data_IF_277941422754
#
_entry.id   IF_277941422754
#
_cell.length_a   1.000
_cell.length_b   1.000
_cell.length_c   1.000
_cell.angle_alpha   90.00
_cell.angle_beta   90.00
_cell.angle_gamma   90.00
#
_symmetry.space_group_name_H-M   'P 1'
#
loop_
_entity.id
_entity.type
_entity.pdbx_description
1 polymer ?
#
# COMPACT_ATOMS: atom_id res chain seq x y z
N UNK A 1 26.93 4.74 -28.38
CA UNK A 1 25.64 4.37 -29.55
C UNK A 1 27.05 4.75 -30.67
N UNK A 2 27.30 3.76 -31.46
CA UNK A 2 28.54 4.09 -32.65
C UNK A 2 28.81 2.50 -33.30
N UNK A 3 29.59 2.63 -34.05
CA UNK A 3 30.38 1.55 -34.78
C UNK A 3 31.13 1.15 -33.49
N UNK A 4 30.41 -0.08 -32.82
CA UNK A 4 31.29 -0.89 -32.46
C UNK A 4 32.94 -1.73 -32.81
N UNK A 5 33.48 -1.51 -33.77
CA UNK A 5 34.11 -1.53 -34.40
C UNK A 5 35.48 -0.98 -34.33
N UNK A 6 35.28 0.48 -34.55
CA UNK A 6 36.26 1.10 -34.09
C UNK A 6 36.32 2.35 -32.97
N UNK A 7 36.17 1.69 -31.92
CA UNK A 7 36.51 2.61 -30.29
C UNK A 7 37.85 3.48 -30.03
N UNK A 8 37.12 4.80 -29.68
CA UNK A 8 38.38 5.25 -29.18
C UNK A 8 38.26 4.82 -27.58
N UNK A 9 39.21 3.84 -27.11
CA UNK A 9 39.27 3.40 -25.81
C UNK A 9 39.69 4.44 -24.75
N UNK A 10 40.24 5.07 -25.19
CA UNK A 10 41.11 6.21 -24.43
C UNK A 10 39.84 7.20 -23.59
N UNK A 11 38.84 7.07 -24.58
CA UNK A 11 37.66 8.45 -24.37
C UNK A 11 36.66 7.22 -23.79
N UNK A 12 35.76 6.16 -23.16
CA UNK A 12 35.23 5.54 -23.04
C UNK A 12 34.98 5.73 -21.25
N UNK A 13 34.03 5.75 -20.92
CA UNK A 13 33.39 5.45 -19.53
C UNK A 13 34.05 4.10 -18.79
N UNK A 14 34.33 4.41 -17.75
CA UNK A 14 35.14 3.13 -16.85
C UNK A 14 34.41 3.38 -15.64
N UNK A 15 33.77 2.18 -15.20
CA UNK A 15 33.28 1.53 -13.75
C UNK A 15 33.90 1.17 -13.48
N UNK A 16 34.15 0.95 -11.83
CA UNK A 16 35.54 0.43 -11.25
C UNK A 16 34.57 -0.66 -11.04
N UNK A 17 34.71 -1.94 -10.11
CA UNK A 17 34.43 -2.79 -9.69
C UNK A 17 33.88 -2.66 -8.19
N UNK A 18 33.44 -2.89 -7.71
CA UNK A 18 32.81 -2.55 -5.97
C UNK A 18 33.61 -3.54 -5.11
N UNK A 19 33.55 -5.23 -5.45
CA UNK A 19 34.19 -5.84 -4.93
C UNK A 19 35.41 -6.26 -5.30
N UNK A 20 36.85 -7.40 -4.47
CA UNK A 20 37.53 -7.35 -5.28
C UNK A 20 37.68 -9.10 -4.93
N UNK A 21 36.75 -9.74 -5.35
CA UNK A 21 36.78 -11.19 -5.24
C UNK A 21 36.14 -11.49 -6.26
N UNK A 22 36.77 -12.60 -6.66
CA UNK A 22 36.36 -13.13 -8.07
C UNK A 22 34.99 -14.42 -7.80
N UNK A 23 34.46 -14.02 -8.96
CA UNK A 23 33.44 -13.18 -9.83
C UNK A 23 33.50 -12.12 -9.63
N UNK A 24 34.05 -11.10 -10.20
CA UNK A 24 33.74 -9.90 -10.30
C UNK A 24 32.55 -9.15 -11.06
N UNK A 25 31.28 -8.81 -10.64
CA UNK A 25 30.45 -8.23 -11.60
C UNK A 25 30.54 -6.54 -11.53
N UNK A 26 29.82 -5.72 -12.39
CA UNK A 26 29.45 -4.42 -12.97
C UNK A 26 28.01 -4.27 -13.46
N UNK A 27 26.89 -3.14 -12.44
CA UNK A 27 26.39 -3.06 -13.13
C UNK A 27 26.22 -1.90 -14.32
N UNK A 28 26.10 -2.18 -15.75
CA UNK A 28 25.73 -0.79 -16.55
C UNK A 28 24.82 -0.52 -16.67
N UNK A 29 24.61 1.13 -16.66
CA UNK A 29 23.43 1.11 -16.09
C UNK A 29 23.18 2.33 -17.57
N UNK A 30 22.35 2.73 -18.23
CA UNK A 30 21.79 3.70 -18.79
C UNK A 30 22.15 3.30 -20.35
N UNK A 31 21.89 1.98 -20.38
CA UNK A 31 21.78 1.58 -22.22
C UNK A 31 20.49 2.11 -22.96
N UNK A 32 20.92 2.11 -24.09
CA UNK A 32 19.50 2.44 -25.18
C UNK A 32 19.47 1.03 -25.83
N UNK A 33 18.15 1.05 -25.58
CA UNK A 33 17.48 -0.21 -25.98
C UNK A 33 18.22 -0.54 -27.73
N UNK A 34 18.31 -1.68 -27.91
CA UNK A 34 19.13 -2.13 -29.65
C UNK A 34 20.01 -1.75 -30.08
N UNK A 35 20.93 -0.85 -29.01
CA UNK A 35 22.25 -0.03 -29.23
C UNK A 35 23.02 -1.54 -29.43
N UNK A 36 24.23 -1.53 -30.39
CA UNK A 36 25.47 -2.27 -29.71
C UNK A 36 26.20 -1.90 -29.11
N UNK A 37 26.61 -2.29 -28.15
CA UNK A 37 27.75 -1.93 -27.42
C UNK A 37 28.78 -2.93 -26.94
N UNK A 38 30.30 -2.35 -27.00
CA UNK A 38 31.53 -3.59 -26.53
C UNK A 38 31.94 -2.58 -25.21
N UNK A 39 32.52 -3.87 -24.59
CA UNK A 39 33.03 -3.81 -23.47
C UNK A 39 34.01 -5.06 -23.24
N UNK A 40 34.89 -3.77 -22.33
CA UNK A 40 36.26 -4.92 -22.09
C UNK A 40 37.05 -4.59 -20.53
N UNK A 41 37.50 -5.81 -20.13
CA UNK A 41 37.92 -5.54 -18.26
C UNK A 41 39.28 -4.81 -18.69
N UNK A 42 39.87 -4.34 -17.65
CA UNK A 42 41.05 -3.97 -17.65
C UNK A 42 41.30 -3.53 -15.99
N UNK A 43 42.57 -4.13 -15.61
CA UNK A 43 43.27 -3.69 -14.20
C UNK A 43 44.42 -2.47 -14.31
N UNK A 44 44.59 -2.06 -13.41
CA UNK A 44 45.36 -1.04 -13.85
C UNK A 44 46.61 -1.62 -12.10
N UNK A 45 47.73 -2.16 -12.89
CA UNK A 45 48.83 -2.41 -12.76
C UNK A 45 50.70 -1.11 -12.34
N UNK A 46 51.37 -1.33 -11.80
CA UNK A 46 51.87 -0.14 -10.82
C UNK A 46 53.05 0.00 -12.99
N UNK A 47 52.84 -1.06 -13.31
CA UNK A 47 53.66 -1.00 -15.01
C UNK A 47 52.39 -0.52 -16.08
N UNK A 48 51.09 -0.45 -15.45
CA UNK A 48 50.24 0.25 -16.56
C UNK A 48 49.27 -0.31 -16.74
N UNK A 49 48.02 -0.04 -17.58
CA UNK A 49 46.73 -0.80 -17.21
C UNK A 49 47.03 -2.11 -18.30
N UNK A 50 46.34 -3.36 -17.98
CA UNK A 50 46.18 -4.50 -18.85
C UNK A 50 44.54 -4.88 -18.79
N UNK A 51 44.44 -5.46 -20.16
CA UNK A 51 43.08 -5.28 -20.70
C UNK A 51 43.20 -6.46 -21.11
N UNK A 52 41.45 -6.83 -20.46
CA UNK A 52 41.01 -8.61 -21.39
C UNK A 52 40.60 -8.49 -22.88
N UNK A 53 39.95 -9.30 -23.16
CA UNK A 53 39.34 -9.11 -24.34
C UNK A 53 37.99 -8.28 -24.30
N UNK A 54 37.58 -7.84 -25.98
CA UNK A 54 36.56 -6.95 -26.11
C UNK A 54 34.87 -7.63 -26.25
N UNK A 55 34.38 -7.63 -25.49
CA UNK A 55 33.04 -8.21 -26.12
C UNK A 55 31.91 -7.46 -26.50
N UNK A 56 31.18 -7.95 -27.44
CA UNK A 56 30.26 -6.93 -27.81
C UNK A 56 28.52 -7.37 -27.50
N UNK A 57 27.80 -6.86 -27.31
CA UNK A 57 26.21 -7.28 -26.88
C UNK A 57 25.77 -5.69 -27.40
N UNK A 58 24.22 -6.25 -27.52
CA UNK A 58 22.98 -5.27 -27.71
C UNK A 58 22.06 -5.45 -26.64
N UNK A 59 21.96 -4.47 -26.23
CA UNK A 59 21.28 -3.60 -25.43
C UNK A 59 19.57 -4.48 -25.66
N UNK A 60 18.96 -4.93 -25.05
CA UNK A 60 17.70 -5.70 -24.54
C UNK A 60 16.69 -4.43 -24.10
N UNK A 61 15.43 -4.25 -25.35
CA UNK A 61 14.36 -3.57 -24.52
C UNK A 61 13.91 -4.75 -23.45
N UNK A 62 12.96 -4.12 -22.34
CA UNK A 62 12.09 -4.65 -21.57
C UNK A 62 11.25 -5.13 -22.37
N UNK A 63 10.79 -6.26 -21.97
CA UNK A 63 9.59 -7.01 -22.62
C UNK A 63 8.42 -6.40 -22.16
N UNK A 64 7.04 -5.87 -23.00
CA UNK A 64 6.10 -5.73 -22.27
C UNK A 64 5.13 -7.05 -21.99
N UNK A 65 4.92 -6.97 -20.47
CA UNK A 65 4.35 -8.07 -20.25
C UNK A 65 3.06 -7.44 -19.40
N UNK A 66 1.90 -8.05 -18.97
CA UNK A 66 0.65 -7.85 -18.46
C UNK A 66 0.58 -8.20 -17.17
N UNK A 67 0.04 -7.77 -16.31
CA UNK A 67 -0.22 -7.85 -14.78
C UNK A 67 -0.74 -9.38 -14.60
N UNK A 68 -1.95 -9.38 -15.46
CA UNK A 68 -2.07 -11.27 -15.18
C UNK A 68 -1.16 -12.14 -15.39
N UNK A 69 -0.36 -11.96 -16.48
CA UNK A 69 1.10 -13.02 -17.17
C UNK A 69 1.31 -13.13 -15.77
N UNK A 70 2.03 -11.50 -15.37
CA UNK A 70 3.34 -11.40 -14.19
C UNK A 70 2.48 -11.89 -12.91
N UNK A 71 1.37 -11.68 -12.72
CA UNK A 71 0.28 -12.75 -11.40
C UNK A 71 0.63 -13.70 -12.08
N UNK A 72 0.45 -14.63 -12.67
CA UNK A 72 0.52 -16.06 -12.94
C UNK A 72 1.97 -16.53 -12.40
N UNK A 73 3.32 -15.75 -13.18
CA UNK A 73 4.56 -16.32 -12.82
C UNK A 73 4.52 -16.28 -11.22
N UNK A 74 4.75 -15.03 -11.00
CA UNK A 74 4.28 -14.67 -9.02
C UNK A 74 3.41 -15.86 -8.58
N UNK A 75 2.41 -16.46 -9.03
CA UNK A 75 1.89 -17.38 -8.28
C UNK A 75 2.51 -19.23 -8.57
N UNK A 76 3.59 -18.73 -8.94
CA UNK A 76 3.95 -20.46 -9.76
C UNK A 76 5.40 -20.45 -8.88
N UNK A 77 5.94 -19.30 -7.92
CA UNK A 77 7.43 -19.63 -7.18
C UNK A 77 6.67 -19.51 -5.30
N UNK A 78 7.45 -20.75 -4.90
CA UNK A 78 7.51 -20.94 -4.05
C UNK A 78 8.36 -20.22 -2.75
N UNK A 79 9.34 -19.61 -3.31
CA UNK A 79 10.30 -18.57 -2.61
C UNK A 79 10.42 -17.33 -3.60
N UNK A 80 11.24 -16.18 -2.78
CA UNK A 80 11.74 -14.96 -3.12
C UNK A 80 12.46 -14.99 -4.37
N UNK A 81 11.87 -14.81 -5.70
CA UNK A 81 12.64 -15.33 -6.85
C UNK A 81 13.19 -13.83 -7.18
N UNK A 82 14.42 -14.02 -8.39
CA UNK A 82 14.23 -13.00 -9.19
C UNK A 82 13.65 -12.81 -10.31
N UNK A 83 12.87 -11.75 -10.77
CA UNK A 83 12.16 -11.78 -12.43
C UNK A 83 13.24 -12.34 -13.48
N UNK A 84 12.71 -13.53 -14.61
CA UNK A 84 13.55 -14.35 -15.63
C UNK A 84 14.02 -12.96 -16.94
N UNK A 85 13.43 -11.99 -16.47
CA UNK A 85 13.74 -10.90 -17.68
C UNK A 85 13.57 -9.75 -17.48
N UNK A 86 13.82 -8.55 -18.06
CA UNK A 86 13.53 -6.82 -17.91
C UNK A 86 12.17 -6.85 -18.67
N UNK A 87 11.01 -6.29 -17.70
CA UNK A 87 10.12 -6.44 -18.00
C UNK A 87 9.30 -4.75 -17.83
N UNK A 88 8.17 -4.72 -18.49
CA UNK A 88 7.16 -3.29 -18.27
C UNK A 88 5.60 -3.72 -18.33
N UNK A 89 5.76 -3.40 -17.31
CA UNK A 89 4.48 -3.53 -16.95
C UNK A 89 3.76 -1.40 -16.95
N UNK A 90 2.07 -1.62 -17.33
CA UNK A 90 1.62 -0.67 -16.81
C UNK A 90 0.09 -1.27 -16.31
N UNK A 91 -0.31 0.09 -15.18
CA UNK A 91 -1.14 -0.47 -14.79
C UNK A 91 -1.75 1.21 -13.97
N UNK A 92 -3.29 0.50 -13.37
CA UNK A 92 -4.06 1.91 -12.23
C UNK A 92 -3.53 1.78 -10.99
N UNK A 93 -3.11 2.81 -10.21
CA UNK A 93 -2.94 2.50 -9.04
C UNK A 93 -4.69 2.08 -8.31
N UNK A 94 -4.40 1.28 -7.45
CA UNK A 94 -5.96 1.19 -7.32
C UNK A 94 -5.95 0.95 -5.69
N UNK A 95 -5.02 1.44 -4.87
CA UNK A 95 -5.21 1.62 -3.35
C UNK A 95 -5.02 2.85 -3.23
N UNK A 96 -5.01 3.35 -1.65
CA UNK A 96 -5.14 5.18 -1.07
C UNK A 96 -3.44 5.28 -0.96
N UNK A 97 -2.50 5.71 -1.43
CA UNK A 97 -1.38 5.09 -0.92
C UNK A 97 -1.30 6.44 0.29
N UNK A 98 -1.87 7.79 0.02
CA UNK A 98 -2.05 8.95 1.15
C UNK A 98 -3.04 8.48 2.30
N UNK A 99 -3.78 7.74 2.51
CA UNK A 99 -4.74 6.86 3.16
C UNK A 99 -3.53 6.11 4.60
N UNK A 100 -2.66 5.72 3.63
CA UNK A 100 -1.64 4.37 4.37
C UNK A 100 -2.30 3.19 5.19
N UNK A 101 -3.95 2.63 4.65
CA UNK A 101 -4.16 1.52 4.64
C UNK A 101 -3.50 0.47 3.89
N UNK A 102 -2.43 0.36 4.18
CA UNK A 102 -1.54 -0.15 3.68
C UNK A 102 0.14 0.06 4.70
N UNK A 103 0.80 -1.41 4.20
CA UNK A 103 2.22 -1.25 4.91
C UNK A 103 2.82 0.43 4.00
N UNK A 104 3.75 0.92 4.68
CA UNK A 104 4.84 1.94 4.03
C UNK A 104 5.43 1.33 2.84
N UNK A 105 5.19 2.67 1.36
CA UNK A 105 5.97 1.89 0.21
C UNK A 105 5.42 0.93 -0.52
N UNK A 106 4.06 0.54 -0.35
CA UNK A 106 3.29 -0.46 -0.83
C UNK A 106 2.39 0.44 -1.73
N UNK A 107 2.33 -0.02 -3.27
CA UNK A 107 1.13 0.50 -4.60
C UNK A 107 0.49 -0.98 -4.95
N UNK A 108 -0.64 -0.60 -4.71
CA UNK A 108 -1.86 -1.80 -5.06
C UNK A 108 -1.62 -1.30 -6.62
N UNK A 109 -1.63 -2.10 -7.52
CA UNK A 109 -1.49 -1.62 -9.26
C UNK A 109 -2.39 -3.34 -9.81
N UNK A 110 -3.36 -2.50 -10.04
CA UNK A 110 -3.96 -3.67 -11.53
C UNK A 110 -4.14 -2.94 -12.87
N UNK A 111 -4.81 -3.94 -13.71
CA UNK A 111 -5.05 -3.88 -15.08
C UNK A 111 -6.36 -3.06 -14.97
N UNK A 112 -6.33 -1.65 -15.69
CA UNK A 112 -6.91 -1.20 -16.22
C UNK A 112 -8.27 -1.38 -16.78
N UNK A 113 -9.64 -1.05 -15.80
CA UNK A 113 -10.91 -1.81 -16.27
C UNK A 113 -11.01 -2.83 -16.16
N UNK A 114 -9.97 -3.95 -15.25
CA UNK A 114 -9.89 -5.68 -14.89
C UNK A 114 -11.66 -6.20 -13.52
N UNK A 115 -11.97 -6.89 -14.27
CA UNK A 115 -13.30 -7.19 -13.32
C UNK A 115 -12.82 -8.38 -12.83
N UNK A 116 -11.81 -9.63 -13.35
CA UNK A 116 -11.46 -10.47 -12.70
C UNK A 116 -10.04 -10.92 -12.07
N UNK A 117 -10.42 -12.19 -11.37
CA UNK A 117 -9.40 -12.30 -10.27
C UNK A 117 -7.66 -12.44 -11.22
N UNK A 118 -6.77 -11.90 -9.88
CA UNK A 118 -5.83 -12.29 -10.82
C UNK A 118 -5.11 -11.21 -11.81
N UNK A 119 -5.88 -10.09 -11.98
CA UNK A 119 -5.45 -9.15 -12.57
C UNK A 119 -4.70 -7.66 -11.49
N UNK A 120 -4.38 -7.98 -10.52
CA UNK A 120 -3.84 -7.40 -9.84
C UNK A 120 -2.35 -7.28 -8.69
N UNK A 121 -1.39 -6.89 -8.20
CA UNK A 121 -0.17 -7.18 -7.75
C UNK A 121 -0.04 -5.79 -6.48
N UNK A 122 1.22 -6.05 -5.53
CA UNK A 122 1.95 -5.46 -4.97
C UNK A 122 3.38 -4.77 -5.45
N UNK A 123 3.16 -4.37 -5.67
CA UNK A 123 4.84 -3.24 -6.29
C UNK A 123 5.12 -2.71 -4.41
N UNK A 124 6.59 -3.02 -3.80
CA UNK A 124 6.79 -2.65 -2.55
C UNK A 124 8.26 -2.14 -3.11
N UNK A 125 8.59 -1.26 -2.37
CA UNK A 125 9.55 0.00 -2.68
C UNK A 125 9.73 0.49 -0.51
N UNK A 126 10.11 0.29 -0.04
CA UNK A 126 10.44 1.47 0.75
C UNK A 126 11.03 3.02 1.00
N UNK A 127 11.40 3.14 -0.42
CA UNK A 127 11.14 4.89 -1.38
C UNK A 127 10.51 5.24 -2.13
N UNK A 128 9.34 4.17 -1.81
CA UNK A 128 7.69 4.97 -2.70
C UNK A 128 7.42 6.00 -1.52
N UNK A 129 7.35 7.17 -1.36
CA UNK A 129 6.26 7.99 -0.55
C UNK A 129 5.03 7.90 -0.80
N UNK A 130 4.16 7.99 0.06
CA UNK A 130 2.92 7.97 -0.07
C UNK A 130 2.28 8.86 -1.08
N UNK A 131 2.75 10.08 -0.66
CA UNK A 131 2.54 11.11 -1.12
C UNK A 131 2.74 11.67 -2.79
N UNK A 132 3.86 10.68 -3.34
CA UNK A 132 3.83 10.76 -4.67
C UNK A 132 2.58 10.36 -5.74
N UNK A 133 1.97 9.51 -5.12
CA UNK A 133 0.95 8.47 -6.19
C UNK A 133 -0.43 8.75 -5.74
N UNK A 134 -1.46 8.76 -6.24
CA UNK A 134 -3.05 9.06 -5.53
C UNK A 134 -3.53 7.42 -6.25
N UNK A 135 -4.73 7.49 -5.74
CA UNK A 135 -5.57 6.41 -6.22
C UNK A 135 -5.95 7.26 -7.51
N UNK A 136 -6.39 6.01 -8.48
CA UNK A 136 -6.50 6.34 -9.51
C UNK A 136 -5.62 7.10 -10.66
N UNK A 137 -4.37 7.23 -10.10
CA UNK A 137 -3.21 7.44 -10.92
C UNK A 137 -2.77 6.14 -11.85
N UNK A 138 -2.26 6.42 -12.91
CA UNK A 138 -2.13 5.48 -14.43
C UNK A 138 -0.55 5.12 -14.57
N UNK A 139 0.52 4.21 -13.55
CA UNK A 139 1.45 3.86 -13.72
C UNK A 139 2.17 2.95 -14.80
N UNK A 140 3.35 3.40 -15.36
CA UNK A 140 4.37 2.51 -16.09
C UNK A 140 5.75 2.08 -15.79
N UNK A 141 6.04 0.78 -15.00
CA UNK A 141 7.27 0.58 -14.29
C UNK A 141 8.36 -0.45 -15.29
N UNK A 142 8.78 0.15 -15.00
CA UNK A 142 10.31 -0.89 -15.56
C UNK A 142 11.18 -1.77 -14.44
N UNK A 143 10.88 -3.29 -14.94
CA UNK A 143 11.37 -4.18 -13.89
C UNK A 143 12.09 -4.95 -14.56
N UNK A 144 13.80 -4.65 -13.80
CA UNK A 144 14.81 -5.18 -14.03
C UNK A 144 15.19 -6.18 -13.40
N UNK A 145 15.41 -7.34 -14.32
CA UNK A 145 16.11 -8.88 -13.43
C UNK A 145 17.19 -8.56 -12.57
N UNK A 146 18.19 -7.71 -12.48
CA UNK A 146 19.31 -7.88 -11.82
C UNK A 146 18.50 -7.43 -10.46
N UNK A 147 17.72 -6.85 -10.23
CA UNK A 147 17.22 -6.36 -9.10
C UNK A 147 15.53 -6.73 -8.19
N UNK A 148 15.02 -7.08 -9.56
CA UNK A 148 13.38 -7.32 -9.17
C UNK A 148 13.50 -8.23 -8.63
N UNK A 149 12.33 -8.41 -7.66
CA UNK A 149 11.79 -9.81 -7.01
C UNK A 149 10.93 -10.47 -7.25
N UNK A 150 10.33 -11.12 -7.43
CA UNK A 150 8.90 -11.98 -7.25
C UNK A 150 8.64 -12.89 -6.42
N UNK A 151 7.15 -12.94 -5.31
CA UNK A 151 7.58 -13.61 -4.37
C UNK A 151 5.63 -13.60 -4.51
N UNK A 152 4.71 -14.82 -3.56
CA UNK A 152 3.57 -14.54 -2.70
C UNK A 152 3.82 -14.62 -1.53
N UNK A 153 3.44 -12.84 -0.96
CA UNK A 153 3.63 -12.24 0.13
C UNK A 153 2.38 -12.37 0.87
N UNK A 154 2.18 -12.98 2.43
CA UNK A 154 0.63 -12.80 2.77
C UNK A 154 -0.95 -13.10 1.60
N UNK A 155 -0.10 -14.13 0.73
CA UNK A 155 -1.79 -14.94 0.05
C UNK A 155 -1.41 -13.89 -1.23
N UNK A 156 -0.81 -12.63 -1.70
CA UNK A 156 -0.80 -11.65 -2.35
C UNK A 156 0.32 -11.58 -3.40
N UNK A 157 0.31 -11.29 -4.76
CA UNK A 157 1.35 -11.56 -5.91
C UNK A 157 2.17 -9.90 -5.33
N UNK A 158 3.83 -10.22 -4.97
CA UNK A 158 4.35 -9.21 -4.85
C UNK A 158 5.60 -9.02 -5.85
N UNK A 159 5.63 -7.62 -6.02
CA UNK A 159 7.39 -7.57 -6.61
C UNK A 159 7.88 -5.97 -5.58
N UNK A 160 8.90 -6.93 -5.86
CA UNK A 160 10.33 -5.85 -4.69
C UNK A 160 11.39 -5.70 -5.58
N UNK A 161 12.43 -4.69 -4.76
CA UNK A 161 13.62 -4.36 -5.37
C UNK A 161 13.69 -3.85 -6.61
N UNK A 162 12.36 -3.66 -7.05
CA UNK A 162 12.89 -2.66 -8.68
C UNK A 162 13.04 -0.94 -8.10
N UNK A 163 13.50 -0.17 -8.80
CA UNK A 163 13.59 0.82 -8.87
C UNK A 163 12.58 1.96 -9.17
N UNK A 164 12.84 2.65 -7.63
CA UNK A 164 11.49 3.14 -8.02
C UNK A 164 11.70 4.95 -8.71
N UNK A 165 12.51 4.91 -9.40
CA UNK A 165 12.88 6.10 -10.44
C UNK A 165 12.59 5.35 -11.68
N UNK A 166 12.21 4.08 -11.71
CA UNK A 166 11.78 3.51 -12.96
C UNK A 166 10.23 3.38 -13.33
N UNK A 167 9.05 3.86 -12.18
CA UNK A 167 7.87 4.30 -11.79
C UNK A 167 7.68 5.47 -12.47
N UNK A 168 7.08 5.63 -13.90
CA UNK A 168 6.19 6.53 -14.48
C UNK A 168 5.40 6.95 -14.04
N UNK A 169 4.51 8.45 -13.88
CA UNK A 169 3.35 8.33 -13.87
C UNK A 169 2.76 8.90 -15.19
N UNK A 170 1.95 7.92 -15.82
CA UNK A 170 1.32 8.79 -17.29
C UNK A 170 -0.21 9.55 -17.42
N UNK A 171 -1.05 9.19 -16.01
CA UNK A 171 -1.90 9.92 -16.22
C UNK A 171 -2.64 10.02 -14.71
N UNK A 172 -3.46 10.55 -14.40
CA UNK A 172 -3.94 10.96 -12.98
C UNK A 172 -5.67 10.91 -13.39
N UNK A 173 -6.44 10.51 -12.37
CA UNK A 173 -7.82 10.34 -11.89
C UNK A 173 -8.62 9.42 -12.87
N UNK A 174 -8.20 8.79 -13.23
CA UNK A 174 -8.59 7.18 -13.42
C UNK A 174 -9.68 6.93 -13.02
N UNK A 175 -10.95 6.12 -13.09
CA UNK A 175 -11.15 5.67 -12.50
C UNK A 175 -11.45 4.15 -12.27
N UNK A 176 -11.20 3.62 -10.88
CA UNK A 176 -10.81 2.79 -9.78
C UNK A 176 -12.46 2.32 -9.28
N UNK A 177 -13.35 1.05 -10.49
CA UNK A 177 -14.31 0.47 -9.76
C UNK A 177 -13.99 -0.44 -9.31
N UNK A 178 -15.08 -1.10 -7.97
CA UNK A 178 -14.58 -2.48 -6.83
C UNK A 178 -15.08 -3.12 -7.49
N UNK A 179 -14.86 -4.24 -7.12
CA UNK A 179 -15.36 -5.81 -8.12
C UNK A 179 -16.51 -6.39 -6.97
N UNK A 180 -17.79 -6.57 -6.76
CA UNK A 180 -18.68 -7.20 -5.94
C UNK A 180 -18.45 -8.44 -5.92
N UNK A 181 -17.92 -9.57 -4.67
CA UNK A 181 -18.07 -10.13 -4.67
C UNK A 181 -18.03 -10.61 -3.31
N UNK A 182 -18.13 -11.80 -2.98
CA UNK A 182 -18.44 -12.95 -1.85
C UNK A 182 -17.29 -12.81 -1.20
N UNK A 183 -17.18 -13.13 0.38
CA UNK A 183 -16.33 -13.35 1.56
C UNK A 183 -15.15 -14.07 1.07
N UNK A 184 -15.71 -15.68 0.63
CA UNK A 184 -15.33 -16.49 0.36
C UNK A 184 -14.30 -16.23 -1.13
N UNK A 185 -14.10 -15.34 -1.51
CA UNK A 185 -13.30 -14.95 -2.83
C UNK A 185 -12.52 -13.94 -2.50
N UNK A 186 -12.56 -13.40 -1.31
CA UNK A 186 -11.38 -12.48 -1.55
C UNK A 186 -9.72 -12.85 -1.46
N UNK A 187 -9.21 -13.90 -1.05
CA UNK A 187 -8.08 -14.78 -1.44
C UNK A 187 -7.54 -14.68 -3.42
N UNK A 188 -9.23 -15.20 -3.66
CA UNK A 188 -8.87 -15.16 -5.40
C UNK A 188 -8.90 -14.15 -6.11
N UNK A 189 -9.34 -12.54 -5.01
CA UNK A 189 -8.78 -11.19 -5.68
C UNK A 189 -8.16 -10.32 -5.01
N UNK A 190 -6.88 -10.99 -4.78
CA UNK A 190 -6.05 -10.25 -4.04
C UNK A 190 -5.74 -9.27 -4.37
N UNK A 191 -4.92 -8.08 -3.65
CA UNK A 191 -4.45 -6.81 -4.47
C UNK A 191 -5.77 -6.07 -5.14
N UNK A 192 -6.94 -6.17 -5.35
CA UNK A 192 -7.96 -5.99 -6.38
C UNK A 192 -8.95 -5.29 -5.20
N UNK A 193 -9.38 -4.03 -5.80
CA UNK A 193 -10.70 -3.20 -5.37
C UNK A 193 -11.31 -4.13 -4.70
N UNK A 194 -12.42 -4.19 -4.60
CA UNK A 194 -13.41 -5.18 -4.13
C UNK A 194 -14.76 -4.31 -2.89
N UNK A 195 -16.04 -4.25 -3.58
CA UNK A 195 -17.21 -4.30 -2.81
C UNK A 195 -17.94 -5.81 -2.11
N UNK A 196 -17.92 -5.90 -0.79
CA UNK A 196 -18.97 -6.71 -0.16
C UNK A 196 -20.01 -6.09 0.48
N UNK A 197 -21.01 -7.01 -0.40
CA UNK A 197 -22.85 -6.50 -0.05
C UNK A 197 -23.49 -7.21 0.92
N UNK A 198 -24.65 -6.52 1.06
CA UNK A 198 -25.15 -7.21 2.98
C UNK A 198 -24.46 -7.28 4.27
N UNK A 199 -23.68 -6.64 4.57
CA UNK A 199 -22.41 -6.34 5.54
C UNK A 199 -23.42 -5.77 6.89
N UNK A 200 -23.51 -6.66 8.05
CA UNK A 200 -24.04 -6.12 9.14
C UNK A 200 -23.07 -6.10 10.11
N UNK A 201 -23.39 -4.81 10.54
CA UNK A 201 -22.43 -3.96 11.56
C UNK A 201 -23.30 -4.50 13.04
N UNK A 202 -23.24 -4.97 14.21
CA UNK A 202 -24.56 -5.50 15.13
C UNK A 202 -24.57 -4.51 15.97
N UNK A 203 -22.79 -3.72 16.33
CA UNK A 203 -23.01 -2.78 17.37
C UNK A 203 -22.22 -1.71 16.59
N UNK A 204 -22.26 -0.58 17.10
CA UNK A 204 -21.32 0.54 16.98
C UNK A 204 -20.26 1.08 17.58
N UNK A 205 -19.06 1.28 17.06
CA UNK A 205 -17.76 1.65 17.42
C UNK A 205 -16.90 2.68 16.91
N UNK A 206 -15.76 2.01 16.91
CA UNK A 206 -14.38 3.08 16.42
C UNK A 206 -13.81 2.27 15.52
N UNK A 207 -13.67 2.54 14.25
CA UNK A 207 -12.23 1.92 13.39
C UNK A 207 -11.22 2.16 13.75
N UNK A 208 -10.59 3.36 14.42
CA UNK A 208 -9.21 2.96 15.14
C UNK A 208 -9.32 4.23 16.19
N UNK A 209 -8.97 3.37 17.55
CA UNK A 209 -8.98 3.92 18.72
C UNK A 209 -7.54 4.16 19.38
N UNK A 210 -6.39 3.52 18.70
CA UNK A 210 -5.49 4.38 19.10
C UNK A 210 -4.20 4.71 17.39
N UNK A 211 -3.98 5.50 17.84
CA UNK A 211 -3.39 6.30 16.51
C UNK A 211 -2.30 5.38 16.04
N UNK A 212 -1.03 4.98 17.07
CA UNK A 212 -0.06 3.96 16.34
C UNK A 212 0.07 2.22 16.05
N UNK A 213 -0.99 1.86 16.71
CA UNK A 213 -1.78 0.52 16.47
C UNK A 213 -2.60 0.41 15.59
N UNK A 214 -2.63 -0.58 14.95
CA UNK A 214 -3.72 -1.31 13.63
C UNK A 214 -4.71 -2.00 14.81
N UNK A 215 -6.41 -1.67 13.57
CA UNK A 215 -7.06 -2.19 14.59
C UNK A 215 -7.90 -3.13 13.98
N UNK A 216 -8.54 -4.69 14.12
CA UNK A 216 -9.07 -5.62 13.64
C UNK A 216 -10.36 -5.76 13.81
N UNK A 217 -11.51 -5.83 12.68
CA UNK A 217 -13.09 -5.66 12.86
C UNK A 217 -13.37 -7.17 11.99
N UNK A 218 -14.28 -7.98 13.07
CA UNK A 218 -14.94 -8.93 12.47
C UNK A 218 -16.86 -8.71 12.41
N UNK A 219 -16.95 -8.50 11.33
CA UNK A 219 -18.51 -8.23 10.61
C UNK A 219 -18.67 -9.27 10.19
N UNK A 220 -20.18 -9.59 9.78
CA UNK A 220 -21.06 -10.29 9.35
C UNK A 220 -20.99 -10.37 7.72
N UNK A 221 -20.84 -10.83 6.82
CA UNK A 221 -21.52 -10.30 5.15
C UNK A 221 -22.13 -11.74 4.97
N UNK A 222 -23.54 -11.95 4.31
CA UNK A 222 -24.55 -12.71 4.10
C UNK A 222 -24.01 -14.33 5.08
N UNK A 223 -23.67 -13.69 6.51
CA UNK A 223 -23.78 -15.17 7.37
C UNK A 223 -22.52 -15.27 8.07
N UNK A 224 -21.47 -14.98 6.84
CA UNK A 224 -20.24 -15.45 6.81
C UNK A 224 -19.13 -14.29 7.60
N UNK A 225 -18.26 -14.66 8.40
CA UNK A 225 -17.44 -13.36 9.11
C UNK A 225 -16.35 -12.75 8.09
N UNK A 226 -16.45 -11.37 7.76
CA UNK A 226 -15.70 -10.75 7.12
C UNK A 226 -14.75 -9.43 7.84
N UNK A 227 -13.17 -10.29 7.91
CA UNK A 227 -12.32 -9.60 8.71
C UNK A 227 -12.21 -8.40 7.93
N UNK A 228 -12.52 -7.18 8.80
CA UNK A 228 -11.88 -5.75 7.76
C UNK A 228 -10.45 -5.75 8.87
N UNK A 229 -9.31 -4.68 8.32
CA UNK A 229 -7.84 -4.42 9.14
C UNK A 229 -7.77 -2.96 8.63
N UNK A 230 -7.62 -2.09 9.84
CA UNK A 230 -6.96 -0.59 9.68
C UNK A 230 -5.73 -0.35 10.08
N UNK A 231 -5.06 -0.35 9.50
CA UNK A 231 -3.41 -0.54 9.26
C UNK A 231 -2.81 0.82 10.47
N UNK A 232 -1.67 0.46 10.93
CA UNK A 232 -1.38 1.51 12.17
C UNK A 232 -1.25 2.90 11.71
N UNK A 233 -0.82 3.00 10.15
CA UNK A 233 -0.47 4.32 9.54
C UNK A 233 -1.99 5.31 8.94
N UNK A 234 -3.13 4.49 8.77
CA UNK A 234 -4.31 4.88 8.71
C UNK A 234 -5.08 5.97 9.13
N UNK A 235 -4.73 7.09 9.76
CA UNK A 235 -4.63 8.07 10.32
C UNK A 235 -6.02 8.84 10.18
N UNK A 236 -6.39 9.05 8.57
CA UNK A 236 -7.95 9.33 8.30
C UNK A 236 -9.08 8.43 9.29
N UNK A 237 -8.69 7.21 9.96
CA UNK A 237 -9.94 6.40 10.21
C UNK A 237 -9.75 6.28 11.66
N UNK A 238 -9.11 7.13 12.70
CA UNK A 238 -8.42 7.79 13.84
C UNK A 238 -10.04 8.00 14.88
N UNK A 239 -10.15 7.60 15.43
CA UNK A 239 -11.34 8.26 16.76
C UNK A 239 -12.51 8.19 15.64
N UNK A 240 -12.75 7.80 14.35
CA UNK A 240 -13.83 8.02 13.50
C UNK A 240 -14.92 6.63 13.65
N UNK A 241 -15.89 6.99 14.48
CA UNK A 241 -17.12 6.69 14.46
C UNK A 241 -18.41 5.55 13.58
N UNK A 242 -18.27 3.76 13.52
CA UNK A 242 -19.43 3.72 12.78
C UNK A 242 -20.52 3.36 13.46
N UNK A 243 -21.73 3.37 12.82
CA UNK A 243 -22.80 2.62 13.34
C UNK A 243 -22.88 1.32 13.19
N UNK A 244 -24.10 1.29 14.26
CA UNK A 244 -24.77 -0.27 13.78
C UNK A 244 -25.71 -0.24 12.60
N UNK A 245 -25.72 -1.50 12.01
CA UNK A 245 -26.32 -1.23 10.69
C UNK A 245 -26.53 -2.29 9.71
N UNK A 246 -27.34 -3.34 9.36
CA UNK A 246 -27.85 -3.77 8.60
C UNK A 246 -27.77 -3.81 7.36
N UNK A 247 -27.37 -4.98 6.28
CA UNK A 247 -27.93 -4.78 4.89
C UNK A 247 -27.23 -3.60 4.22
N UNK A 248 -25.65 -3.57 4.80
CA UNK A 248 -24.96 -2.21 4.52
C UNK A 248 -23.89 -3.11 3.21
N UNK A 249 -22.90 -1.89 2.68
CA UNK A 249 -21.23 -2.39 2.01
C UNK A 249 -20.43 -1.78 2.23
N UNK A 250 -19.20 -2.81 2.27
CA UNK A 250 -17.80 -2.28 2.91
C UNK A 250 -16.84 -2.39 0.99
N UNK A 251 -16.43 -1.36 1.04
CA UNK A 251 -15.66 -1.38 -0.34
C UNK A 251 -14.23 -1.54 0.26
N UNK A 252 -12.95 -2.06 -0.47
CA UNK A 252 -11.44 -2.00 -0.05
C UNK A 252 -10.61 -2.93 -0.85
N UNK A 253 -9.40 -2.92 -0.52
CA UNK A 253 -8.47 -4.07 -1.20
C UNK A 253 -8.79 -5.24 -0.39
N UNK A 254 -9.11 -6.33 -1.63
CA UNK A 254 -8.61 -7.75 -1.14
C UNK A 254 -7.61 -8.09 -0.80
N UNK A 255 -6.79 -8.66 0.68
CA UNK A 255 -5.55 -8.55 1.24
C UNK A 255 -5.89 -9.93 2.12
N UNK A 256 -4.87 -10.51 2.44
CA UNK A 256 -4.98 -11.31 3.73
C UNK A 256 -3.63 -11.49 4.57
N UNK A 257 -3.43 -11.58 5.80
CA UNK A 257 -2.55 -11.76 6.62
C UNK A 257 -2.39 -13.14 6.63
N UNK A 258 -1.13 -13.63 6.34
CA UNK A 258 -1.06 -14.98 6.14
C UNK A 258 -1.54 -15.73 5.07
N UNK A 259 -2.66 -16.34 5.00
CA UNK A 259 -3.53 -17.06 4.56
C UNK A 259 -5.23 -16.68 5.47
N UNK A 260 -5.10 -15.95 6.37
CA UNK A 260 -6.66 -15.56 6.55
C UNK A 260 -7.00 -14.33 5.85
N UNK A 261 -8.12 -14.46 4.63
CA UNK A 261 -8.71 -13.41 3.94
C UNK A 261 -8.80 -11.84 4.94
N UNK A 262 -8.52 -10.57 4.21
CA UNK A 262 -8.78 -9.37 5.29
C UNK A 262 -9.40 -8.46 4.09
N UNK A 263 -10.37 -7.64 4.44
CA UNK A 263 -10.69 -6.54 3.48
C UNK A 263 -9.82 -5.20 4.11
N UNK A 264 -9.24 -4.31 3.49
CA UNK A 264 -8.54 -3.15 3.33
C UNK A 264 -9.48 -1.96 3.19
N UNK A 265 -10.04 -1.33 3.63
CA UNK A 265 -11.01 -0.08 3.33
C UNK A 265 -9.57 0.74 2.88
N UNK A 266 -9.75 1.60 1.88
CA UNK A 266 -8.78 2.23 1.04
C UNK A 266 -8.62 3.50 1.87
N UNK A 267 -9.64 4.36 2.39
CA UNK A 267 -9.63 5.59 2.97
C UNK A 267 -11.43 5.60 3.24
N UNK A 268 -12.29 6.57 3.71
CA UNK A 268 -13.15 7.13 4.80
C UNK A 268 -14.64 6.37 3.72
N UNK A 269 -14.01 6.86 2.84
CA UNK A 269 -15.14 6.42 1.59
C UNK A 269 -15.74 5.16 1.24
N UNK A 270 -15.04 3.98 1.54
CA UNK A 270 -15.43 2.60 1.37
C UNK A 270 -15.57 2.24 2.71
N UNK A 271 -16.22 2.86 3.25
CA UNK A 271 -16.59 2.93 4.50
C UNK A 271 -17.96 3.41 4.91
N UNK A 272 -18.33 4.65 4.29
CA UNK A 272 -19.20 5.69 4.37
C UNK A 272 -20.63 5.12 4.63
N UNK A 273 -20.57 4.28 4.30
CA UNK A 273 -22.45 3.24 4.62
C UNK A 273 -22.94 3.43 5.93
N UNK A 274 -21.81 2.74 6.55
CA UNK A 274 -21.18 2.67 8.27
C UNK A 274 -20.93 4.25 9.00
N UNK A 275 -20.89 5.44 8.24
CA UNK A 275 -20.66 6.26 8.96
C UNK A 275 -21.83 6.78 9.97
N UNK A 276 -21.60 6.89 11.22
CA UNK A 276 -21.89 7.97 11.98
C UNK A 276 -22.31 9.40 11.57
N UNK A 277 -23.30 9.43 11.43
CA UNK A 277 -24.08 11.21 10.12
C UNK A 277 -24.32 11.93 11.17
N UNK A 278 -24.41 11.67 13.53
CA UNK A 278 -24.61 12.65 13.58
C UNK A 278 -23.18 12.75 14.57
N UNK A 279 -23.21 13.75 15.76
CA UNK A 279 -22.12 14.04 16.75
C UNK A 279 -22.47 12.64 17.55
N UNK A 280 -21.04 12.35 18.09
CA UNK A 280 -20.90 10.43 18.58
C UNK A 280 -19.62 11.24 19.65
N UNK A 281 -20.23 10.77 20.81
CA UNK A 281 -19.17 11.07 22.12
C UNK A 281 -18.13 9.42 22.10
N UNK A 282 -16.89 9.68 21.62
CA UNK A 282 -16.32 8.46 20.78
C UNK A 282 -15.77 7.77 22.39
N UNK A 283 -15.05 8.80 23.80
CA UNK A 283 -14.26 8.55 24.57
C UNK A 283 -14.56 9.57 25.55
N UNK A 284 -14.68 9.55 27.11
CA UNK A 284 -14.67 9.77 28.42
C UNK A 284 -13.66 9.43 29.23
N UNK A 285 -12.89 10.48 29.45
CA UNK A 285 -11.76 10.06 30.64
C UNK A 285 -11.75 11.11 31.67
N UNK A 286 -11.72 10.72 32.76
CA UNK A 286 -11.52 9.74 33.51
C UNK A 286 -12.68 8.74 33.43
N UNK A 287 -13.18 7.11 32.93
CA UNK A 287 -14.70 6.64 32.53
C UNK A 287 -15.24 6.93 34.11
N UNK A 288 -14.83 7.17 35.34
CA UNK A 288 -15.63 7.37 36.78
C UNK A 288 -14.82 8.22 37.35
N UNK A 289 -15.52 9.11 38.27
CA UNK A 289 -14.68 10.02 38.98
C UNK A 289 -15.31 10.04 40.55
N UNK A 290 -14.39 9.54 41.37
CA UNK A 290 -14.48 9.57 42.86
C UNK A 290 -14.21 10.41 43.48
N UNK A 291 -15.43 11.60 44.33
CA UNK A 291 -15.34 12.66 45.06
C UNK A 291 -14.74 11.86 46.65
N UNK A 292 -14.24 12.71 47.11
CA UNK A 292 -14.13 12.86 48.82
C UNK A 292 -15.31 12.98 49.05
N UNK A 293 -16.13 12.67 50.57
CA UNK A 293 -17.29 13.38 50.97
C UNK A 293 -16.97 14.70 51.33
N UNK A 294 -16.03 15.43 51.42
CA UNK A 294 -15.89 16.49 51.43
C UNK A 294 -15.94 17.53 49.95
N UNK A 295 -16.25 16.81 49.43
CA UNK A 295 -16.73 17.06 48.06
C UNK A 295 -14.94 17.48 47.29
N UNK A 296 -14.99 18.16 46.20
CA UNK A 296 -14.36 18.64 44.93
C UNK A 296 -14.30 19.05 43.46
N UNK A 297 -13.22 18.93 42.44
CA UNK A 297 -13.17 19.17 41.57
C UNK A 297 -12.98 18.51 40.95
N UNK A 298 -13.13 18.10 39.58
CA UNK A 298 -12.49 16.69 38.83
C UNK A 298 -13.20 17.33 36.92
N UNK A 299 -12.11 16.70 36.32
CA UNK A 299 -11.75 17.31 34.76
C UNK A 299 -12.63 15.89 34.17
N UNK A 300 -13.34 15.86 33.35
CA UNK A 300 -13.46 15.03 32.05
C UNK A 300 -13.18 15.46 30.97
N UNK A 301 -12.12 14.39 30.39
CA UNK A 301 -11.86 14.87 28.86
C UNK A 301 -12.97 14.43 28.20
N UNK A 302 -13.72 14.78 27.11
CA UNK A 302 -14.81 13.93 26.46
C UNK A 302 -14.38 13.95 24.83
N UNK A 303 -13.84 13.02 24.26
CA UNK A 303 -13.34 12.78 22.58
C UNK A 303 -14.90 12.73 22.16
N UNK A 304 -15.26 13.61 20.75
CA UNK A 304 -16.28 13.31 20.01
C UNK A 304 -15.51 12.98 18.73
N UNK A 305 -16.70 12.48 17.96
CA UNK A 305 -16.47 12.59 16.46
C UNK A 305 -17.39 12.87 15.63
N UNK A 306 -17.71 13.82 14.33
CA UNK A 306 -18.73 14.49 13.73
C UNK A 306 -19.56 15.16 14.16
N UNK A 307 -18.52 16.09 15.10
CA UNK A 307 -19.25 16.92 15.63
C UNK A 307 -20.04 18.58 15.11
N UNK A 308 -19.27 18.12 13.70
CA UNK A 308 -20.18 19.50 12.77
C UNK A 308 -19.84 21.48 13.83
N UNK A 309 -21.30 21.21 14.09
CA UNK A 309 -21.59 22.59 14.77
C UNK A 309 -22.10 22.40 15.85
N UNK A 310 -22.54 21.16 16.24
CA UNK A 310 -23.45 20.81 17.56
C UNK A 310 -22.31 21.10 18.64
N UNK A 311 -22.90 21.46 19.68
CA UNK A 311 -22.32 21.51 21.20
C UNK A 311 -22.58 20.11 22.16
N UNK A 312 -21.77 20.21 23.03
CA UNK A 312 -21.82 19.19 24.20
C UNK A 312 -22.62 20.00 25.58
N UNK A 313 -23.44 18.85 25.61
CA UNK A 313 -24.55 19.30 26.52
C UNK A 313 -24.44 18.70 27.57
N UNK A 314 -24.50 18.57 28.99
CA UNK A 314 -24.77 17.63 29.80
C UNK A 314 -26.44 17.50 30.48
N UNK A 315 -26.78 16.43 30.88
CA UNK A 315 -27.54 15.62 31.44
C UNK A 315 -28.26 16.71 32.73
N UNK A 316 -29.49 16.67 32.95
CA UNK A 316 -29.22 17.19 35.12
C UNK A 316 -28.45 16.16 35.60
N UNK A 317 -27.70 16.74 36.24
CA UNK A 317 -26.78 15.67 37.48
C UNK A 317 -27.58 16.17 38.80
N UNK A 318 -27.02 14.78 39.52
CA UNK A 318 -27.80 14.38 41.00
C UNK A 318 -28.08 15.54 41.73
N UNK A 319 -28.60 15.97 42.68
CA UNK A 319 -28.54 16.96 43.63
C UNK A 319 -27.36 16.92 44.23
N UNK A 320 -26.50 18.43 44.31
CA UNK A 320 -25.34 18.55 45.01
C UNK A 320 -24.61 18.52 44.46
N UNK A 321 -24.63 18.28 42.99
CA UNK A 321 -23.54 18.12 42.05
C UNK A 321 -23.76 18.96 40.77
N UNK A 322 -22.63 19.86 40.56
CA UNK A 322 -22.93 20.69 39.14
C UNK A 322 -21.71 20.48 38.16
N UNK A 323 -21.76 20.91 36.91
CA UNK A 323 -20.91 20.65 36.02
C UNK A 323 -21.18 21.75 34.80
N UNK A 324 -20.14 22.32 34.16
CA UNK A 324 -20.19 23.17 33.07
C UNK A 324 -18.84 22.61 32.14
N UNK A 325 -19.22 22.85 30.79
CA UNK A 325 -18.73 22.84 29.28
C UNK A 325 -17.66 23.74 29.23
N UNK A 326 -16.69 23.48 29.51
CA UNK A 326 -15.17 24.58 29.25
C UNK A 326 -14.64 24.93 28.75
N UNK A 327 -14.82 23.74 27.26
CA UNK A 327 -14.93 23.74 25.79
C UNK A 327 -15.87 22.47 25.01
N UNK A 328 -15.70 22.14 24.00
CA UNK A 328 -16.73 21.64 23.26
C UNK A 328 -15.88 20.04 23.59
N UNK A 329 -14.70 19.75 24.41
CA UNK A 329 -14.32 18.46 24.34
C UNK A 329 -13.51 18.15 26.00
N UNK A 330 -14.52 19.53 27.02
CA UNK A 330 -13.87 19.45 28.26
C UNK A 330 -15.17 19.60 29.32
N UNK A 331 -15.48 18.70 30.24
CA UNK A 331 -15.99 18.86 31.42
C UNK A 331 -16.01 18.77 32.64
#
# INVERSE_FOLDING_TARGET
TGDVTNIDWANVAKTKAQEKVSPWTVAVTGLTSGSQYAVRAYATTSTGDIYGSVETFTASAPEAISIADLVTKIKATTEVTPIDNDYIIQGIICGDPEAQNCSYGTLYVMTKGATTAGNALTLYNTTIKPETYSLGDEIKVTLRKESAKMQVYNSAPQISGFDAAEVEKISSGNNVQPVTITVDKLLDFACMPVKIENVTIETAGIWKTEVDKASTHTFKANGSDLTVYINKGANSFNNVAYIAKENGSLTGIAAAYKTSAQLLPRNLEDVKEFEATGPTITSVAPSQVNFPSTGGEETLIISTSNQGSSTLQLSPLGEGISAEVIDNNTV
#
